data_IF_947948969055
#
_entry.id   IF_947948969055
#
_cell.length_a   1.000
_cell.length_b   1.000
_cell.length_c   1.000
_cell.angle_alpha   90.00
_cell.angle_beta   90.00
_cell.angle_gamma   90.00
#
_symmetry.space_group_name_H-M   'P 1'
#
loop_
_entity.id
_entity.type
_entity.pdbx_description
1 polymer ?
#
# COMPACT_ATOMS: atom_id res chain seq x y z
N UNK A 1 89.06 0.05 -45.13
CA UNK A 1 89.27 1.34 -44.72
C UNK A 1 88.55 2.20 -46.03
N UNK A 2 87.51 2.65 -45.56
CA UNK A 2 86.21 2.71 -44.52
C UNK A 2 84.83 3.00 -44.84
N UNK A 3 83.97 2.51 -44.28
CA UNK A 3 82.56 2.61 -44.82
C UNK A 3 81.85 3.50 -44.34
N UNK A 4 80.84 4.75 -44.99
CA UNK A 4 80.18 5.70 -44.97
C UNK A 4 79.13 5.69 -43.79
N UNK A 5 78.89 6.37 -42.54
CA UNK A 5 77.70 6.35 -41.74
C UNK A 5 76.36 6.48 -42.25
N UNK A 6 75.68 6.05 -42.18
CA UNK A 6 74.10 6.53 -42.29
C UNK A 6 73.11 6.98 -40.90
N UNK A 7 72.82 8.40 -40.79
CA UNK A 7 72.19 8.78 -40.05
C UNK A 7 70.97 8.26 -39.78
N UNK A 8 70.19 7.94 -38.91
CA UNK A 8 68.80 7.55 -38.84
C UNK A 8 68.28 8.76 -37.66
N UNK A 9 67.52 9.14 -38.58
CA UNK A 9 66.76 10.29 -37.71
C UNK A 9 65.57 9.83 -37.14
N UNK A 10 65.33 10.06 -36.00
CA UNK A 10 64.27 9.38 -35.32
C UNK A 10 62.97 10.89 -34.83
N UNK A 11 61.92 10.38 -35.97
CA UNK A 11 60.77 11.37 -36.02
C UNK A 11 59.66 10.52 -34.69
N UNK A 12 59.43 11.40 -33.90
CA UNK A 12 58.53 11.75 -32.75
C UNK A 12 57.09 11.78 -33.02
N UNK A 13 56.71 10.79 -33.21
CA UNK A 13 54.89 11.33 -33.31
C UNK A 13 54.89 11.09 -31.62
N UNK A 14 53.74 12.22 -32.14
CA UNK A 14 52.91 12.88 -30.78
C UNK A 14 51.67 12.68 -30.66
N UNK A 15 51.20 11.33 -30.31
CA UNK A 15 49.57 11.31 -29.90
C UNK A 15 48.79 12.44 -29.20
N UNK A 16 48.46 12.78 -29.46
CA UNK A 16 47.25 13.64 -29.27
C UNK A 16 46.12 12.58 -29.09
N UNK A 17 45.84 12.22 -27.57
CA UNK A 17 44.65 11.48 -26.61
C UNK A 17 43.54 12.71 -26.24
N UNK A 18 42.86 12.47 -27.38
CA UNK A 18 41.55 13.08 -27.27
C UNK A 18 40.47 12.06 -26.05
N UNK A 19 40.70 13.04 -24.76
CA UNK A 19 40.04 12.95 -23.60
C UNK A 19 38.36 12.85 -23.70
N UNK A 20 37.33 12.23 -24.77
CA UNK A 20 36.26 12.10 -24.44
C UNK A 20 36.13 11.24 -23.39
N UNK A 21 35.77 12.18 -21.95
CA UNK A 21 35.25 11.15 -21.24
C UNK A 21 33.60 11.04 -21.14
N UNK A 22 33.26 9.83 -20.72
CA UNK A 22 31.87 9.24 -20.90
C UNK A 22 31.13 10.21 -20.09
N UNK A 23 30.19 10.87 -20.93
CA UNK A 23 28.95 11.87 -20.27
C UNK A 23 28.26 10.44 -19.00
N UNK A 24 28.19 10.69 -18.38
CA UNK A 24 27.27 9.72 -17.78
C UNK A 24 25.72 10.59 -17.94
N UNK A 25 24.68 9.95 -17.91
CA UNK A 25 23.15 10.72 -18.28
C UNK A 25 23.05 11.11 -16.66
N UNK A 26 22.32 12.11 -16.31
CA UNK A 26 21.95 12.35 -15.05
C UNK A 26 21.09 11.76 -14.45
N UNK A 27 20.98 10.96 -13.08
CA UNK A 27 20.47 9.91 -12.78
C UNK A 27 18.98 10.81 -12.48
N UNK A 28 17.97 10.08 -12.89
CA UNK A 28 16.87 10.38 -12.81
C UNK A 28 16.67 10.37 -11.02
N UNK A 29 16.09 11.13 -10.65
CA UNK A 29 15.92 11.20 -9.04
C UNK A 29 14.35 10.14 -8.92
N UNK A 30 14.47 9.47 -8.02
CA UNK A 30 13.25 8.43 -7.53
C UNK A 30 11.97 8.92 -7.07
N UNK A 31 11.02 8.70 -7.57
CA UNK A 31 9.67 9.44 -7.63
C UNK A 31 9.04 8.97 -5.98
N UNK A 32 8.97 9.59 -5.41
CA UNK A 32 8.49 9.29 -3.65
C UNK A 32 6.85 8.64 -3.89
N UNK A 33 7.01 7.65 -3.17
CA UNK A 33 5.27 7.52 -2.97
C UNK A 33 5.08 6.34 -1.62
N UNK A 34 3.87 6.92 -1.13
CA UNK A 34 3.49 6.94 0.44
C UNK A 34 2.51 6.09 0.56
N UNK A 35 2.42 5.26 1.31
CA UNK A 35 1.59 4.51 1.87
C UNK A 35 0.92 4.69 3.66
N UNK A 36 -0.29 5.38 3.39
CA UNK A 36 -0.95 5.01 4.94
C UNK A 36 -1.68 4.72 5.07
N UNK A 37 -1.77 3.77 6.51
CA UNK A 37 -2.44 2.57 6.86
C UNK A 37 -3.19 2.89 8.40
N UNK A 38 -4.71 2.63 8.70
CA UNK A 38 -5.43 3.24 9.29
C UNK A 38 -6.28 2.18 10.10
N UNK A 39 -6.61 2.29 11.01
CA UNK A 39 -7.56 1.22 11.93
C UNK A 39 -8.65 2.30 12.32
N UNK A 40 -9.97 2.81 12.50
CA UNK A 40 -10.51 3.84 13.47
C UNK A 40 -11.37 3.39 14.44
N UNK A 41 -11.79 2.17 14.65
CA UNK A 41 -12.43 1.54 15.37
C UNK A 41 -13.75 2.57 15.34
N UNK A 42 -14.36 2.84 14.37
CA UNK A 42 -15.77 3.84 14.02
C UNK A 42 -17.32 3.62 13.62
N UNK A 43 -17.52 2.17 13.84
CA UNK A 43 -18.50 1.67 13.62
C UNK A 43 -19.77 2.25 14.81
N UNK A 44 -19.24 2.44 15.52
CA UNK A 44 -20.28 2.67 17.13
C UNK A 44 -20.57 1.45 17.92
N UNK A 45 -20.11 0.63 17.31
CA UNK A 45 -20.26 -0.50 18.88
C UNK A 45 -19.24 -0.92 19.07
N UNK A 46 -18.13 -1.19 18.38
CA UNK A 46 -16.74 -1.66 19.34
C UNK A 46 -16.32 -0.95 20.50
N UNK A 47 -15.90 -1.92 21.78
CA UNK A 47 -15.33 -0.45 22.95
C UNK A 47 -14.43 0.39 22.53
N UNK A 48 -13.22 0.57 22.06
CA UNK A 48 -12.75 1.55 21.25
C UNK A 48 -13.17 2.84 20.56
N UNK A 49 -14.78 2.89 19.97
CA UNK A 49 -15.32 3.94 19.84
C UNK A 49 -15.21 4.69 20.61
N UNK A 50 -14.86 6.15 20.06
CA UNK A 50 -15.01 7.58 21.12
C UNK A 50 -16.09 8.46 19.80
N UNK A 51 -17.31 8.00 19.69
CA UNK A 51 -18.12 9.18 19.29
C UNK A 51 -17.73 9.47 17.80
N UNK A 52 -17.06 8.70 16.85
CA UNK A 52 -16.44 9.01 16.07
C UNK A 52 -15.22 9.98 15.96
N UNK A 53 -14.58 10.43 16.90
CA UNK A 53 -13.45 11.33 16.90
C UNK A 53 -12.44 10.91 16.30
N UNK A 54 -12.02 9.77 15.83
CA UNK A 54 -10.83 9.14 15.25
C UNK A 54 -11.01 9.76 13.98
N UNK A 55 -11.81 10.28 13.44
CA UNK A 55 -11.93 10.42 11.68
C UNK A 55 -11.28 11.84 11.77
N UNK A 56 -11.21 12.93 12.77
CA UNK A 56 -10.62 13.93 12.76
C UNK A 56 -9.26 12.96 12.93
N UNK A 57 -8.81 12.45 13.67
CA UNK A 57 -7.70 12.92 13.94
C UNK A 57 -6.69 11.43 12.35
N UNK A 58 -7.34 11.51 12.04
CA UNK A 58 -7.29 10.47 10.74
C UNK A 58 -7.12 11.65 9.31
N UNK A 59 -8.18 12.59 9.57
CA UNK A 59 -7.58 13.89 8.57
C UNK A 59 -6.24 14.41 8.87
N UNK A 60 -6.19 14.71 9.87
CA UNK A 60 -4.43 15.57 10.60
C UNK A 60 -3.80 14.56 9.97
N UNK A 61 -3.73 13.19 10.04
CA UNK A 61 -2.61 12.33 9.46
C UNK A 61 -2.20 12.57 8.21
N UNK A 62 -3.76 12.23 7.20
CA UNK A 62 -3.66 12.42 5.97
C UNK A 62 -3.17 13.84 5.78
N UNK A 63 -3.32 14.66 6.24
CA UNK A 63 -2.52 16.04 5.79
C UNK A 63 -1.11 16.42 6.15
N UNK A 64 -1.00 15.65 7.23
CA UNK A 64 0.52 15.89 7.67
C UNK A 64 1.31 15.27 6.70
N UNK A 65 1.06 14.07 6.59
CA UNK A 65 1.96 12.97 5.84
C UNK A 65 1.58 13.24 4.22
N UNK A 66 0.58 13.36 4.10
CA UNK A 66 0.39 13.85 2.61
C UNK A 66 1.14 12.54 1.92
N UNK A 67 -0.06 11.17 1.99
CA UNK A 67 0.06 9.77 1.44
C UNK A 67 -0.46 9.72 0.05
N UNK A 68 0.16 9.11 -0.85
CA UNK A 68 -0.17 9.12 -2.54
C UNK A 68 -1.36 7.58 -2.51
N UNK A 69 -1.33 7.25 -0.73
CA UNK A 69 -3.01 6.01 -0.86
C UNK A 69 -2.92 5.82 0.55
N UNK A 70 -4.35 5.68 0.80
CA UNK A 70 -4.60 5.44 2.53
C UNK A 70 -5.77 4.46 2.17
N UNK A 71 -5.42 3.49 3.08
CA UNK A 71 -5.81 2.74 3.74
C UNK A 71 -6.78 2.51 4.83
N UNK A 72 -7.91 2.61 4.91
CA UNK A 72 -8.72 2.89 5.93
C UNK A 72 -9.61 1.59 6.64
N UNK A 73 -9.38 0.91 7.64
CA UNK A 73 -10.49 0.30 8.07
C UNK A 73 -11.48 0.75 9.26
N UNK A 74 -12.22 -0.35 9.53
CA UNK A 74 -13.23 -0.07 10.31
C UNK A 74 -14.12 1.59 10.34
N UNK A 75 -14.36 1.84 9.07
CA UNK A 75 -14.61 3.09 9.39
C UNK A 75 -15.96 2.98 8.30
N UNK A 76 -17.11 4.11 8.47
CA UNK A 76 -18.01 4.42 7.95
C UNK A 76 -18.12 5.07 6.63
N UNK A 77 -19.20 4.51 5.80
CA UNK A 77 -19.24 5.09 4.14
C UNK A 77 -19.81 6.75 4.59
N UNK A 78 -19.72 7.38 5.14
CA UNK A 78 -20.21 8.47 5.36
C UNK A 78 -18.89 9.38 5.55
N UNK A 79 -18.00 8.98 6.07
CA UNK A 79 -16.84 9.95 6.77
C UNK A 79 -16.05 9.56 4.94
N UNK A 80 -16.12 8.61 3.92
CA UNK A 80 -15.02 8.20 2.85
C UNK A 80 -14.88 10.21 2.30
N UNK A 81 -15.98 10.81 2.15
CA UNK A 81 -15.77 12.02 1.54
C UNK A 81 -15.20 12.84 2.39
N UNK A 82 -14.93 13.33 3.29
CA UNK A 82 -13.64 13.64 4.22
C UNK A 82 -12.58 13.18 3.99
N UNK A 83 -12.31 12.22 4.18
CA UNK A 83 -11.13 11.44 4.18
C UNK A 83 -10.16 11.45 2.56
N UNK A 84 -11.30 11.08 1.82
CA UNK A 84 -10.81 11.65 0.04
C UNK A 84 -10.36 13.23 -0.05
N UNK A 85 -11.29 14.32 0.32
CA UNK A 85 -11.32 15.50 0.27
C UNK A 85 -9.70 15.67 0.83
N UNK A 86 -9.13 15.23 2.35
CA UNK A 86 -7.81 15.51 2.93
C UNK A 86 -7.03 15.03 2.32
N UNK A 87 -7.00 14.07 1.25
CA UNK A 87 -5.58 13.49 0.52
C UNK A 87 -5.89 14.60 -0.28
N UNK A 88 -6.52 14.73 -0.73
CA UNK A 88 -6.30 16.19 -1.82
C UNK A 88 -7.93 16.10 -3.02
N UNK A 89 -7.75 17.18 -4.23
CA UNK A 89 -8.79 17.60 -4.99
C UNK A 89 -9.26 16.03 -6.13
N UNK A 90 -8.02 16.19 -6.39
CA UNK A 90 -8.28 14.73 -7.56
C UNK A 90 -8.24 13.30 -7.09
N UNK A 91 -8.53 13.37 -5.90
CA UNK A 91 -8.72 12.57 -5.03
C UNK A 91 -9.83 11.01 -4.95
N UNK A 92 -9.65 9.59 -5.24
CA UNK A 92 -10.68 9.03 -5.45
C UNK A 92 -10.78 7.85 -4.74
N UNK A 93 -11.84 6.97 -3.94
CA UNK A 93 -12.07 6.12 -3.35
C UNK A 93 -12.62 5.10 -3.49
N UNK A 94 -12.58 3.94 -3.02
CA UNK A 94 -13.49 2.33 -3.48
C UNK A 94 -13.97 2.15 -1.56
N UNK A 95 -14.94 1.37 -1.99
CA UNK A 95 -15.26 0.78 -0.38
C UNK A 95 -15.43 -0.40 -0.76
N UNK A 96 -14.98 -1.16 0.28
CA UNK A 96 -15.32 -2.80 0.77
C UNK A 96 -16.38 -2.55 1.65
N UNK A 97 -17.55 -3.42 1.50
CA UNK A 97 -18.69 -3.52 2.30
C UNK A 97 -18.44 -4.48 3.44
N UNK A 98 -18.08 -4.65 4.70
CA UNK A 98 -18.29 -5.25 5.80
C UNK A 98 -20.34 -5.94 6.20
N UNK A 99 -20.44 -6.98 5.74
CA UNK A 99 -22.31 -7.97 6.02
C UNK A 99 -22.13 -8.41 6.86
N UNK A 100 -23.12 -9.07 7.31
CA UNK A 100 -23.83 -9.77 8.13
C UNK A 100 -23.50 -11.12 7.68
N UNK A 101 -23.25 -12.11 7.81
CA UNK A 101 -23.51 -14.03 7.54
C UNK A 101 -24.95 -13.80 7.65
N UNK A 102 -25.66 -13.40 8.41
CA UNK A 102 -26.87 -14.20 8.70
C UNK A 102 -28.24 -13.45 7.26
N UNK A 103 -27.96 -12.38 7.25
CA UNK A 103 -28.81 -11.99 6.30
C UNK A 103 -28.07 -11.53 5.05
N UNK A 104 -26.74 -11.38 4.63
CA UNK A 104 -26.00 -10.54 3.39
C UNK A 104 -26.12 -9.28 3.24
N UNK A 105 -27.24 -8.54 4.01
CA UNK A 105 -26.74 -6.86 4.09
C UNK A 105 -25.82 -6.86 4.55
N UNK A 106 -25.73 -5.34 4.18
CA UNK A 106 -24.33 -4.61 5.00
C UNK A 106 -24.15 -4.11 6.65
N UNK A 107 -23.51 -4.65 7.01
CA UNK A 107 -23.02 -3.83 8.30
C UNK A 107 -23.54 -2.28 7.94
N UNK A 108 -24.13 -1.46 9.17
CA UNK A 108 -24.30 -0.33 8.97
C UNK A 108 -23.90 -0.08 10.84
N UNK A 109 -23.07 1.30 10.45
CA UNK A 109 -22.74 2.24 11.67
C UNK A 109 -23.81 2.75 12.38
N UNK A 110 -23.14 2.98 13.75
CA UNK A 110 -24.75 4.01 14.27
C UNK A 110 -25.17 5.16 13.77
N UNK A 111 -25.94 5.84 14.38
CA UNK A 111 -26.47 7.03 14.01
C UNK A 111 -26.47 7.27 12.70
N UNK A 112 -27.22 6.49 11.70
CA UNK A 112 -27.14 6.97 10.50
C UNK A 112 -26.28 6.83 9.45
N UNK A 113 -24.57 6.64 9.73
CA UNK A 113 -23.98 6.91 9.17
C UNK A 113 -23.51 6.13 8.52
N UNK A 114 -24.37 5.20 7.58
CA UNK A 114 -24.12 4.20 6.55
C UNK A 114 -23.24 3.19 6.64
N UNK A 115 -23.13 2.51 5.45
CA UNK A 115 -22.66 1.19 5.54
C UNK A 115 -20.90 1.00 6.48
N UNK A 116 -20.79 0.26 7.13
CA UNK A 116 -19.47 -0.36 7.70
C UNK A 116 -18.39 -1.33 7.09
N UNK A 117 -17.07 -0.57 6.85
CA UNK A 117 -16.25 -1.34 6.24
C UNK A 117 -14.64 -0.72 6.17
N UNK A 118 -13.94 -1.05 5.06
CA UNK A 118 -12.78 -0.75 4.67
C UNK A 118 -12.59 0.04 3.32
N UNK A 119 -11.91 1.29 3.63
CA UNK A 119 -11.64 2.40 2.18
C UNK A 119 -10.62 2.07 1.82
N UNK A 120 -10.54 2.06 0.61
CA UNK A 120 -8.88 2.48 -0.18
C UNK A 120 -8.95 3.86 -1.27
N UNK A 121 -8.46 4.60 -0.81
CA UNK A 121 -7.98 6.18 -0.94
C UNK A 121 -6.87 6.35 -1.97
N UNK A 122 -7.15 6.66 -3.44
CA UNK A 122 -5.73 7.09 -3.93
C UNK A 122 -6.00 8.80 -4.72
N UNK A 123 -4.89 9.30 -3.96
CA UNK A 123 -4.19 10.49 -4.22
C UNK A 123 -4.90 11.54 -5.61
N UNK A 124 -4.79 10.61 -6.86
CA UNK A 124 -4.75 11.11 -8.02
C UNK A 124 -5.92 10.12 -9.29
N UNK A 125 -6.98 10.17 -8.24
CA UNK A 125 -8.18 9.51 -8.70
C UNK A 125 -8.30 8.07 -9.36
N UNK A 126 -9.24 7.61 -9.66
CA UNK A 126 -9.20 6.16 -9.78
C UNK A 126 -9.64 5.99 -11.55
N UNK A 127 -9.04 5.01 -12.45
CA UNK A 127 -9.00 4.58 -13.48
C UNK A 127 -10.36 3.59 -13.31
N UNK A 128 -10.31 2.60 -12.99
CA UNK A 128 -11.12 1.03 -12.36
C UNK A 128 -11.12 0.92 -10.83
N UNK A 129 -11.78 0.35 -10.65
CA UNK A 129 -12.37 -0.43 -9.00
C UNK A 129 -12.61 -1.89 -9.20
N UNK A 130 -12.73 -2.33 -7.62
CA UNK A 130 -13.04 -3.43 -7.45
C UNK A 130 -13.68 -3.20 -5.97
N UNK A 131 -14.19 -4.42 -6.02
CA UNK A 131 -14.72 -4.65 -4.56
C UNK A 131 -15.91 -6.19 -4.16
N UNK A 132 -15.02 -7.01 -3.27
CA UNK A 132 -15.63 -8.57 -3.43
C UNK A 132 -15.40 -8.56 -1.78
N UNK A 133 -16.14 -9.83 -1.66
CA UNK A 133 -15.65 -11.04 -0.10
C UNK A 133 -14.80 -11.73 -0.39
N UNK A 134 -14.84 -12.50 0.57
CA UNK A 134 -13.67 -13.66 0.66
C UNK A 134 -13.93 -14.90 0.31
N UNK A 135 -13.17 -16.01 -0.35
CA UNK A 135 -14.12 -17.39 -0.65
C UNK A 135 -14.20 -17.79 1.27
N UNK A 136 -12.76 -17.68 2.10
CA UNK A 136 -12.48 -17.84 3.38
C UNK A 136 -13.44 -17.17 4.45
N UNK A 137 -14.26 -17.53 5.21
CA UNK A 137 -14.95 -16.74 6.14
C UNK A 137 -15.03 -17.55 7.57
N UNK A 138 -14.78 -17.03 8.57
CA UNK A 138 -14.54 -17.95 9.93
C UNK A 138 -15.63 -17.88 10.78
N UNK A 139 -16.13 -18.32 11.96
CA UNK A 139 -17.23 -18.79 12.95
C UNK A 139 -18.15 -17.08 13.08
N UNK A 140 -17.08 -15.99 13.16
CA UNK A 140 -17.74 -14.81 13.27
C UNK A 140 -19.15 -14.79 12.47
N UNK A 141 -19.95 -13.36 13.08
CA UNK A 141 -21.02 -12.69 12.53
C UNK A 141 -20.34 -11.88 11.27
N UNK A 142 -19.15 -11.28 10.81
CA UNK A 142 -19.41 -10.38 10.05
C UNK A 142 -18.53 -11.23 8.62
N UNK A 143 -18.77 -11.13 7.87
CA UNK A 143 -18.50 -11.39 5.98
C UNK A 143 -17.06 -10.39 5.95
N UNK A 144 -15.70 -10.78 5.67
CA UNK A 144 -14.27 -9.97 5.63
C UNK A 144 -14.46 -9.66 4.39
N UNK A 145 -14.05 -8.78 3.61
CA UNK A 145 -13.70 -7.74 1.86
C UNK A 145 -12.95 -7.62 2.02
N UNK A 146 -12.89 -7.25 0.93
CA UNK A 146 -11.58 -6.34 0.16
C UNK A 146 -11.98 -5.22 -1.14
N UNK A 147 -11.46 -4.31 -1.22
CA UNK A 147 -11.82 -3.23 -2.32
C UNK A 147 -10.51 -2.76 -3.39
N UNK A 148 -9.83 -2.44 -4.55
CA UNK A 148 -8.77 -2.30 -4.87
C UNK A 148 -9.46 -1.51 -6.16
N UNK A 149 -8.65 -1.01 -6.14
CA UNK A 149 -8.43 0.73 -7.09
C UNK A 149 -7.00 0.66 -8.08
N UNK A 150 -7.28 0.81 -9.20
CA UNK A 150 -6.28 1.53 -10.31
C UNK A 150 -6.50 2.88 -9.74
N UNK A 151 -4.35 3.22 -10.26
CA UNK A 151 -4.75 4.77 -10.28
C UNK A 151 -5.08 5.80 -11.62
N UNK A 152 -5.81 6.55 -11.97
CA UNK A 152 -5.67 7.22 -13.25
C UNK A 152 -4.28 7.48 -13.55
N UNK A 153 -3.21 8.10 -12.80
CA UNK A 153 -2.41 8.80 -12.88
C UNK A 153 -1.11 7.98 -13.49
N UNK A 154 -0.20 7.30 -12.14
CA UNK A 154 0.25 6.85 -12.29
C UNK A 154 0.41 5.32 -12.20
N UNK A 155 -0.50 4.68 -12.54
CA UNK A 155 -1.08 3.39 -12.84
C UNK A 155 -0.51 2.40 -11.94
N UNK A 156 -0.62 2.48 -10.54
CA UNK A 156 -0.71 1.65 -9.47
C UNK A 156 -1.90 1.17 -9.00
N UNK A 157 -1.67 -0.31 -8.99
CA UNK A 157 -3.00 -0.77 -8.11
C UNK A 157 -2.73 -1.25 -6.64
N UNK A 158 -3.85 -0.35 -5.94
CA UNK A 158 -3.78 -0.33 -4.42
C UNK A 158 -4.80 -1.03 -3.80
N UNK A 159 -4.68 -1.73 -2.67
CA UNK A 159 -6.14 -2.59 -2.15
C UNK A 159 -6.03 -2.34 -0.75
N UNK A 160 -7.19 -2.00 -0.14
CA UNK A 160 -7.43 -2.40 1.31
C UNK A 160 -7.91 -3.72 1.71
N UNK A 161 -8.26 -4.17 2.78
CA UNK A 161 -8.92 -5.06 3.86
C UNK A 161 -8.66 -5.21 5.09
N UNK A 162 -9.43 -5.86 6.00
CA UNK A 162 -9.48 -5.82 7.33
C UNK A 162 -10.01 -7.41 7.71
N UNK A 163 -8.77 -7.88 7.89
CA UNK A 163 -9.01 -9.49 7.74
C UNK A 163 -9.56 -10.00 8.91
N UNK A 164 -10.06 -11.38 9.07
CA UNK A 164 -10.79 -12.22 10.30
C UNK A 164 -9.61 -11.76 11.82
N UNK A 165 -9.84 -12.52 12.54
CA UNK A 165 -9.44 -12.04 14.03
C UNK A 165 -9.00 -13.81 13.76
N UNK A 166 -9.69 -14.66 13.19
CA UNK A 166 -8.99 -16.09 13.65
C UNK A 166 -7.86 -16.22 12.30
N UNK A 167 -6.62 -16.20 12.78
CA UNK A 167 -5.40 -15.98 12.43
C UNK A 167 -5.31 -17.23 11.20
N UNK A 168 -5.85 -18.70 11.23
CA UNK A 168 -5.81 -19.46 9.86
C UNK A 168 -6.97 -18.67 9.14
N UNK A 169 -7.85 -18.22 9.20
CA UNK A 169 -8.91 -17.99 8.09
C UNK A 169 -8.60 -16.64 7.47
N UNK A 170 -7.42 -15.85 8.64
CA UNK A 170 -7.19 -14.38 7.96
C UNK A 170 -5.74 -14.97 7.62
N UNK A 171 -5.01 -15.78 7.43
CA UNK A 171 -3.73 -16.04 6.66
C UNK A 171 -4.57 -16.42 5.25
N UNK A 172 -5.55 -17.30 5.01
CA UNK A 172 -6.12 -17.71 3.83
C UNK A 172 -6.86 -16.50 2.91
N UNK A 173 -6.91 -15.95 3.83
CA UNK A 173 -7.66 -14.33 2.99
C UNK A 173 -6.41 -13.86 2.59
N UNK A 174 -5.29 -13.46 3.18
CA UNK A 174 -4.13 -12.77 2.88
C UNK A 174 -3.87 -13.21 1.51
N UNK A 175 -3.68 -14.78 1.26
CA UNK A 175 -3.61 -15.52 0.62
C UNK A 175 -4.14 -15.45 -0.93
N UNK A 176 -5.51 -15.25 -0.75
CA UNK A 176 -6.70 -15.46 -1.78
C UNK A 176 -6.42 -13.73 -2.01
N UNK A 177 -5.95 -12.71 -1.35
CA UNK A 177 -5.63 -11.58 -1.40
C UNK A 177 -4.79 -11.09 -2.61
N UNK A 178 -3.71 -11.56 -2.09
CA UNK A 178 -2.31 -11.01 -2.44
C UNK A 178 -1.77 -12.85 -3.27
N UNK A 179 -0.83 -12.90 -4.17
CA UNK A 179 -1.21 -12.09 -5.30
C UNK A 179 -2.67 -11.64 -6.26
N UNK A 180 -3.63 -12.61 -6.31
CA UNK A 180 -4.36 -13.35 -7.30
C UNK A 180 -5.32 -11.92 -7.56
N UNK A 181 -5.92 -11.56 -6.57
CA UNK A 181 -7.14 -10.30 -6.62
C UNK A 181 -6.37 -9.13 -7.41
N UNK A 182 -5.15 -8.92 -6.34
CA UNK A 182 -4.73 -7.90 -6.57
C UNK A 182 -3.77 -7.72 -8.21
N UNK A 183 -3.29 -8.85 -8.58
CA UNK A 183 -3.09 -8.84 -10.22
C UNK A 183 -4.00 -8.37 -11.01
N UNK A 184 -5.61 -9.30 -10.79
CA UNK A 184 -6.32 -9.15 -11.53
C UNK A 184 -7.11 -8.04 -11.58
N UNK A 185 -6.62 -7.13 -11.02
CA UNK A 185 -7.20 -5.61 -10.82
C UNK A 185 -6.04 -4.76 -11.69
N UNK A 186 -4.76 -5.10 -12.48
CA UNK A 186 -3.78 -4.56 -12.86
C UNK A 186 -4.03 -5.04 -14.47
N UNK A 187 -4.80 -4.01 -15.55
CA UNK A 187 -5.06 -4.31 -16.83
C UNK A 187 -3.45 -4.63 -17.95
N UNK A 188 -2.00 -3.94 -17.10
CA UNK A 188 -1.34 -4.33 -18.03
C UNK A 188 -0.73 -5.34 -17.94
N UNK A 189 -1.03 -6.34 -16.49
CA UNK A 189 -0.47 -7.48 -16.18
C UNK A 189 1.90 -7.43 -16.30
N UNK A 190 1.79 -6.02 -16.31
CA UNK A 190 3.34 -6.19 -16.24
C UNK A 190 4.03 -6.33 -15.11
N UNK A 191 5.00 -6.83 -15.24
CA UNK A 191 6.24 -6.81 -14.05
C UNK A 191 6.57 -5.55 -13.37
N UNK A 192 6.70 -4.83 -14.07
CA UNK A 192 7.01 -3.37 -13.48
C UNK A 192 6.15 -2.59 -12.82
N UNK A 193 4.79 -2.59 -13.13
CA UNK A 193 3.34 -2.15 -12.43
C UNK A 193 3.51 -2.70 -10.64
N UNK A 194 3.29 -1.43 -10.22
CA UNK A 194 3.35 -1.27 -9.09
C UNK A 194 1.88 -1.56 -8.01
N UNK A 195 1.97 -2.29 -7.07
CA UNK A 195 1.07 -2.74 -6.67
C UNK A 195 1.15 -2.93 -4.86
N UNK A 196 -0.02 -2.28 -4.13
CA UNK A 196 0.50 -2.13 -3.18
C UNK A 196 -1.25 -2.80 -2.23
N UNK A 197 -0.59 -3.44 -1.22
CA UNK A 197 -2.11 -3.74 -0.02
C UNK A 197 -2.17 -3.21 1.39
N UNK A 198 -2.42 -2.68 1.87
CA UNK A 198 -2.89 -2.21 3.16
C UNK A 198 -3.53 -2.37 4.18
N UNK A 199 -3.82 -2.98 5.31
CA UNK A 199 -4.91 -3.21 5.73
C UNK A 199 -4.37 -3.39 7.30
N UNK A 200 -5.28 -3.86 8.77
CA UNK A 200 -5.07 -4.63 9.56
C UNK A 200 -5.45 -5.71 9.26
N UNK A 201 -4.32 -6.87 8.93
CA UNK A 201 -4.51 -8.06 8.62
C UNK A 201 -4.90 -8.98 9.80
N UNK A 202 -4.81 -8.33 11.14
CA UNK A 202 -5.28 -9.24 12.20
C UNK A 202 -3.88 -10.66 11.92
N UNK A 203 -2.91 -10.32 11.50
CA UNK A 203 -1.88 -11.05 11.51
C UNK A 203 -0.89 -10.56 11.85
N UNK A 204 -0.12 -11.30 13.09
CA UNK A 204 1.67 -10.83 13.27
C UNK A 204 2.50 -11.60 12.58
N UNK A 205 3.83 -10.61 12.51
CA UNK A 205 5.18 -11.53 11.51
C UNK A 205 5.97 -11.96 12.82
N UNK A 206 5.74 -13.50 13.00
CA UNK A 206 6.32 -14.10 13.89
C UNK A 206 6.94 -15.39 12.92
N UNK A 207 8.42 -15.20 12.37
CA UNK A 207 8.63 -16.49 11.97
C UNK A 207 8.90 -17.63 12.51
N UNK A 208 8.37 -18.49 11.01
CA UNK A 208 8.27 -19.81 12.16
C UNK A 208 6.92 -20.33 12.51
N UNK A 209 6.39 -19.15 12.78
CA UNK A 209 5.04 -19.95 12.77
C UNK A 209 3.67 -20.07 11.30
N UNK A 210 3.08 -21.10 11.83
CA UNK A 210 2.01 -21.63 10.61
C UNK A 210 1.07 -19.52 10.20
N UNK A 211 1.07 -19.08 10.89
CA UNK A 211 -0.18 -17.78 10.44
C UNK A 211 0.90 -16.35 10.59
N UNK A 212 2.12 -16.69 10.11
CA UNK A 212 2.69 -15.43 10.26
C UNK A 212 1.80 -14.73 9.19
N UNK A 213 1.98 -13.50 9.11
CA UNK A 213 1.53 -12.59 8.15
C UNK A 213 2.93 -12.61 7.00
N UNK A 214 4.07 -13.14 7.29
CA UNK A 214 5.04 -13.55 6.14
C UNK A 214 4.87 -14.22 5.00
N UNK A 215 3.71 -15.32 5.37
CA UNK A 215 3.28 -16.43 4.69
C UNK A 215 2.62 -16.26 3.32
N UNK A 216 1.76 -15.09 3.74
CA UNK A 216 0.95 -14.62 2.81
C UNK A 216 1.75 -13.43 1.77
N UNK A 217 3.03 -13.49 1.64
CA UNK A 217 3.68 -12.88 1.07
C UNK A 217 4.36 -13.40 -0.31
N UNK A 218 4.38 -13.35 -1.34
CA UNK A 218 4.60 -14.25 -2.82
C UNK A 218 6.40 -13.81 -2.97
N UNK A 219 6.67 -14.21 -3.79
CA UNK A 219 7.88 -13.68 -4.32
C UNK A 219 7.90 -13.03 -5.05
N UNK A 220 9.07 -11.98 -5.24
CA UNK A 220 9.00 -10.31 -5.93
C UNK A 220 7.97 -9.64 -5.15
N UNK A 221 7.17 -9.44 -3.90
CA UNK A 221 7.05 -8.55 -3.16
C UNK A 221 7.63 -8.78 -1.81
N UNK A 222 7.19 -7.91 -1.13
CA UNK A 222 7.43 -8.06 0.58
C UNK A 222 6.83 -6.76 1.29
N UNK A 223 6.71 -7.32 2.69
CA UNK A 223 5.45 -6.59 3.96
C UNK A 223 6.46 -5.76 4.76
N UNK A 224 6.45 -4.85 4.94
CA UNK A 224 6.21 -4.18 6.35
C UNK A 224 5.07 -3.93 7.08
N UNK A 225 5.25 -4.08 8.33
CA UNK A 225 4.15 -3.76 9.43
C UNK A 225 4.43 -2.57 10.79
N UNK A 226 3.54 -2.76 11.46
CA UNK A 226 3.63 -1.66 12.57
C UNK A 226 4.50 -2.42 13.42
N UNK A 227 4.37 -3.63 13.90
CA UNK A 227 4.82 -4.23 14.17
C UNK A 227 3.96 -5.60 15.40
N UNK A 228 2.42 -5.01 15.13
CA UNK A 228 1.75 -5.97 15.17
C UNK A 228 0.64 -6.49 14.15
N UNK A 229 -0.10 -5.91 13.56
CA UNK A 229 -1.21 -6.24 12.62
C UNK A 229 -1.94 -5.53 11.60
N UNK A 230 -1.27 -4.18 11.98
CA UNK A 230 -1.52 -3.07 10.41
C UNK A 230 -0.02 -3.82 9.51
N UNK A 231 -0.15 -3.82 8.44
CA UNK A 231 0.70 -4.09 7.33
C UNK A 231 0.56 -3.76 6.02
N UNK A 232 1.58 -3.42 5.14
CA UNK A 232 1.60 -2.97 3.63
C UNK A 232 2.04 -4.22 3.19
N UNK A 233 1.98 -4.80 2.24
CA UNK A 233 2.77 -5.42 1.26
C UNK A 233 2.90 -5.07 -0.64
N UNK A 234 3.77 -5.00 -0.63
CA UNK A 234 4.25 -4.30 -1.74
C UNK A 234 5.36 -5.14 -2.50
N UNK A 235 4.79 -4.32 -4.24
CA UNK A 235 5.61 -4.94 -5.39
C UNK A 235 6.02 -3.61 -6.20
N UNK A 236 7.41 -3.95 -6.97
CA UNK A 236 7.82 -2.81 -7.99
C UNK A 236 8.08 -1.57 -7.29
N UNK A 237 8.37 -1.40 -5.63
CA UNK A 237 8.58 -0.09 -5.26
C UNK A 237 9.75 -0.53 -4.46
N UNK A 238 10.43 0.34 -4.41
CA UNK A 238 11.78 0.35 -3.24
C UNK A 238 11.68 0.97 -1.80
N UNK A 239 11.57 0.10 -0.87
CA UNK A 239 11.37 0.76 0.48
C UNK A 239 12.49 1.79 1.01
N UNK A 240 11.89 2.68 1.74
CA UNK A 240 12.27 3.59 2.28
C UNK A 240 12.76 3.53 3.96
N UNK A 241 11.22 3.45 4.08
CA UNK A 241 10.99 3.88 5.86
C UNK A 241 9.93 3.48 6.37
N UNK A 242 9.83 3.10 7.36
CA UNK A 242 8.23 2.86 8.15
C UNK A 242 7.83 3.64 9.37
N UNK A 243 6.89 4.16 9.85
CA UNK A 243 7.14 5.31 10.78
C UNK A 243 5.48 4.97 11.06
N UNK A 244 5.54 4.69 12.74
CA UNK A 244 4.22 4.86 13.93
C UNK A 244 3.83 6.36 13.97
N UNK A 245 2.36 6.84 14.18
CA UNK A 245 2.45 7.40 14.95
C UNK A 245 1.09 7.37 16.06
N UNK A 246 0.98 7.96 17.23
CA UNK A 246 0.02 7.62 17.97
C UNK A 246 -1.43 8.21 17.34
N UNK A 247 -2.89 7.38 17.86
CA UNK A 247 -4.00 7.84 17.70
C UNK A 247 -4.17 7.49 19.20
N UNK A 248 -5.04 8.76 19.34
CA UNK A 248 -5.89 8.44 20.72
C UNK A 248 -7.30 8.08 20.91
N UNK A 249 -7.79 8.39 19.70
CA UNK A 249 -9.62 7.99 19.56
C UNK A 249 -9.70 6.47 18.84
N UNK A 250 -8.67 6.09 18.53
CA UNK A 250 -8.90 4.68 17.97
C UNK A 250 -7.84 3.96 18.89
N UNK A 251 -7.69 2.58 18.87
CA UNK A 251 -7.03 1.46 19.67
C UNK A 251 -5.47 1.45 18.17
N UNK A 252 -5.21 1.59 17.42
CA UNK A 252 -4.37 1.49 16.61
C UNK A 252 -3.84 2.76 16.41
N UNK A 253 -2.58 2.37 16.08
CA UNK A 253 -1.48 4.02 15.36
C UNK A 253 -1.54 3.96 13.61
N UNK A 254 -1.38 5.10 13.54
CA UNK A 254 -1.24 5.35 12.20
C UNK A 254 0.16 5.07 11.61
N UNK A 255 -0.13 3.55 10.78
CA UNK A 255 1.32 3.27 10.23
C UNK A 255 1.57 3.97 8.84
N UNK A 256 2.87 4.74 8.44
CA UNK A 256 3.30 5.04 7.43
C UNK A 256 4.41 3.99 6.85
N UNK A 257 4.39 3.87 5.53
CA UNK A 257 5.43 3.36 4.72
C UNK A 257 5.71 4.19 3.40
N UNK A 258 6.99 4.86 3.69
CA UNK A 258 7.66 5.34 2.07
C UNK A 258 8.18 4.40 1.31
N UNK A 259 7.97 4.98 -0.19
CA UNK A 259 8.92 4.09 -1.13
C UNK A 259 9.19 5.05 -2.23
N UNK A 260 10.05 4.47 -2.54
CA UNK A 260 10.61 5.05 -4.00
C UNK A 260 10.02 3.97 -5.34
N UNK A 261 10.11 4.61 -6.44
CA UNK A 261 10.21 4.11 -7.99
C UNK A 261 10.85 5.21 -9.07
#
# INVERSE_FOLDING_TARGET
>A
MGRPRSRRAASAVLAVLLLCGPVTPPATAATAFKVLQLNLCNSGVAGCYQDGQAVGEAVTMIQRRLPDVVSVNEVCQSDLPRLTAAVGATAGYRFAFARRKTTGANIECTDGRGAYGSGIIVKEGIRSSGHGVYTAQDSGTEVRAWACALSEVRAFTACTTHLSTTATTALAQCEELVPSIVLAHDPTGSATTRHVVAGDLNLRYSPGSATSAQNCVPSGWFRKGDGDVQHVIARALTFVSTQTYAMYRTDHPAFVVNYTF
#
